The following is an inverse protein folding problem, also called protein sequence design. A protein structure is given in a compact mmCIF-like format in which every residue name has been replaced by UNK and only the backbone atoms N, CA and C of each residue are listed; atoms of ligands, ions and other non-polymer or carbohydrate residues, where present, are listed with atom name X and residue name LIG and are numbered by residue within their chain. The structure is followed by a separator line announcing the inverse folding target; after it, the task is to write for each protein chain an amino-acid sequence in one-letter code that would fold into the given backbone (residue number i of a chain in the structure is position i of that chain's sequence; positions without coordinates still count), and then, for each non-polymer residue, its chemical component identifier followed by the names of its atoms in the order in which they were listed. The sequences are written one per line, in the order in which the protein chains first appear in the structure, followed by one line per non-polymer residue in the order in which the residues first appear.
data_IF_101737747426
#
_entry.id   IF_101737747426
#
_cell.length_a   1.000
_cell.length_b   1.000
_cell.length_c   1.000
_cell.angle_alpha   90.00
_cell.angle_beta   90.00
_cell.angle_gamma   90.00
#
_symmetry.space_group_name_H-M   'P 1'
#
loop_
_entity.id
_entity.type
_entity.pdbx_description
1 polymer ?
#
# COMPACT_ATOMS: atom_id res chain seq x y z
N UNK A 1 0.47 25.69 28.01
CA UNK A 1 0.90 26.99 29.54
C UNK A 1 2.21 26.60 29.77
N UNK A 2 2.77 27.59 30.38
CA UNK A 2 3.92 27.91 30.53
C UNK A 2 4.00 27.26 32.15
N UNK A 3 4.51 26.11 32.52
CA UNK A 3 4.83 25.24 33.56
C UNK A 3 5.46 26.61 34.66
N UNK A 4 4.57 26.35 35.58
CA UNK A 4 4.85 27.29 37.11
C UNK A 4 6.67 26.86 37.12
N UNK A 5 7.10 27.63 38.05
CA UNK A 5 8.34 27.02 38.66
C UNK A 5 7.37 26.67 40.41
N UNK A 6 8.51 25.75 40.86
CA UNK A 6 7.91 25.93 42.28
C UNK A 6 7.38 26.48 43.41
N UNK A 7 7.93 27.66 43.02
CA UNK A 7 7.76 28.87 43.85
C UNK A 7 7.08 29.06 43.32
N UNK A 8 6.53 30.31 42.38
CA UNK A 8 5.43 30.36 41.48
C UNK A 8 4.15 29.06 41.92
N UNK A 9 4.08 28.67 41.74
CA UNK A 9 3.64 27.52 41.65
C UNK A 9 2.83 27.23 43.59
N UNK A 10 3.89 27.26 44.61
CA UNK A 10 3.14 27.66 46.00
C UNK A 10 2.94 28.77 46.40
N UNK A 11 3.57 29.81 45.54
CA UNK A 11 2.89 31.58 45.93
C UNK A 11 1.26 31.84 45.49
N UNK A 12 1.07 30.99 44.15
CA UNK A 12 -0.69 30.69 43.72
C UNK A 12 -1.17 29.91 44.76
N UNK A 13 -0.82 28.77 45.23
CA UNK A 13 -1.10 27.30 46.19
C UNK A 13 -1.90 28.68 47.34
N UNK A 14 -0.81 29.22 47.57
CA UNK A 14 -1.03 30.26 49.02
C UNK A 14 -2.09 31.30 49.07
N UNK A 15 -2.13 32.00 47.72
CA UNK A 15 -3.05 33.20 47.79
C UNK A 15 -4.22 32.15 47.57
N UNK A 16 -4.73 31.37 46.81
CA UNK A 16 -6.00 30.30 46.86
C UNK A 16 -6.22 29.64 48.00
N UNK A 17 -5.62 29.32 48.78
CA UNK A 17 -5.95 29.00 50.31
C UNK A 17 -6.03 30.11 51.09
N UNK A 18 -5.45 31.02 51.28
CA UNK A 18 -5.53 32.25 51.44
C UNK A 18 -4.65 31.90 53.19
N UNK A 19 -3.33 31.26 52.60
CA UNK A 19 -2.66 30.62 53.53
C UNK A 19 -1.55 32.00 54.48
N UNK A 20 -1.63 31.91 55.66
CA UNK A 20 -0.63 32.81 56.13
C UNK A 20 0.09 32.08 57.28
N UNK A 21 1.31 32.37 56.44
CA UNK A 21 2.58 31.50 56.80
C UNK A 21 2.92 32.03 58.34
N UNK A 22 3.05 33.22 58.46
CA UNK A 22 3.76 34.15 59.80
C UNK A 22 3.15 33.62 61.04
N UNK A 23 1.55 32.89 60.90
CA UNK A 23 1.14 32.52 61.97
C UNK A 23 1.54 32.01 63.24
N UNK A 24 1.86 32.27 64.84
CA UNK A 24 2.75 31.57 65.72
C UNK A 24 1.79 30.09 65.61
N UNK A 25 0.56 30.60 66.07
CA UNK A 25 -0.42 29.62 66.38
C UNK A 25 -0.48 28.68 65.58
N UNK A 26 -0.46 28.20 63.70
CA UNK A 26 -0.96 27.53 63.26
C UNK A 26 0.34 27.23 62.47
N UNK A 27 1.64 27.41 63.19
CA UNK A 27 2.85 27.15 62.96
C UNK A 27 3.05 25.56 62.33
N UNK A 28 2.83 24.71 62.96
CA UNK A 28 2.45 23.20 62.66
C UNK A 28 1.08 22.70 61.10
N UNK A 29 0.85 23.27 61.53
CA UNK A 29 -0.38 22.97 60.17
C UNK A 29 0.23 24.02 58.59
N UNK A 30 0.34 24.84 59.69
CA UNK A 30 0.91 25.95 58.04
C UNK A 30 2.51 25.36 57.55
N UNK A 31 2.92 24.39 58.56
CA UNK A 31 4.68 23.36 57.96
C UNK A 31 3.70 22.63 57.05
N UNK A 32 2.82 21.92 57.43
CA UNK A 32 2.32 20.29 56.90
C UNK A 32 1.54 20.57 55.77
N UNK A 33 0.82 21.61 55.34
CA UNK A 33 0.38 22.36 54.25
C UNK A 33 1.44 23.06 53.02
N UNK A 34 2.10 23.71 53.96
CA UNK A 34 3.53 23.97 52.53
C UNK A 34 4.19 22.67 52.31
N UNK A 35 4.23 21.94 52.89
CA UNK A 35 5.30 20.70 52.34
C UNK A 35 3.98 19.80 51.51
N UNK A 36 2.53 19.80 51.97
CA UNK A 36 1.87 19.08 50.44
C UNK A 36 2.02 19.97 49.55
N UNK A 37 2.06 21.43 49.47
CA UNK A 37 2.17 22.01 48.06
C UNK A 37 3.58 21.10 47.73
N UNK A 38 4.31 21.48 48.06
CA UNK A 38 5.49 20.40 47.27
C UNK A 38 5.18 19.54 47.02
N UNK A 39 4.84 17.89 47.53
CA UNK A 39 4.27 16.99 47.16
C UNK A 39 3.34 17.04 46.28
N UNK A 40 2.21 17.98 45.86
CA UNK A 40 1.01 18.18 44.84
C UNK A 40 1.90 18.58 43.87
N UNK A 41 2.52 19.33 43.94
CA UNK A 41 3.71 20.43 42.55
C UNK A 41 5.03 18.99 41.94
N UNK A 42 5.33 18.33 42.78
CA UNK A 42 6.07 17.14 42.28
C UNK A 42 5.02 15.71 41.31
N UNK A 43 4.41 15.78 42.68
CA UNK A 43 3.69 14.12 42.25
C UNK A 43 2.31 14.01 41.57
N UNK A 44 1.36 15.51 41.21
CA UNK A 44 0.63 15.65 40.50
C UNK A 44 0.49 16.80 39.34
N UNK A 45 1.20 17.73 39.67
CA UNK A 45 1.41 19.03 38.73
C UNK A 45 2.20 18.45 37.70
N UNK A 46 3.46 18.07 38.03
CA UNK A 46 4.30 18.18 37.22
C UNK A 46 4.06 16.84 35.96
N UNK A 47 3.63 15.97 37.27
CA UNK A 47 3.57 14.39 36.63
C UNK A 47 1.69 14.65 35.29
N UNK A 48 0.36 15.65 35.91
CA UNK A 48 -0.42 15.93 34.97
C UNK A 48 -0.23 16.48 33.25
N UNK A 49 1.17 17.14 33.47
CA UNK A 49 1.50 17.83 32.22
C UNK A 49 1.95 17.05 32.01
N UNK A 50 3.14 15.92 32.34
CA UNK A 50 3.90 14.65 31.59
C UNK A 50 2.82 14.06 31.05
N UNK A 51 1.58 13.32 31.48
CA UNK A 51 0.69 12.59 30.94
C UNK A 51 -0.17 13.26 29.70
N UNK A 52 -0.26 14.89 30.34
CA UNK A 52 -1.21 15.27 29.27
C UNK A 52 -0.23 15.65 27.55
N UNK A 53 0.90 15.76 27.87
CA UNK A 53 1.88 16.05 26.68
C UNK A 53 1.75 14.63 26.19
N UNK A 54 2.41 13.54 26.77
CA UNK A 54 1.98 11.84 26.29
C UNK A 54 0.86 11.31 25.39
N UNK A 55 -0.72 12.04 26.07
CA UNK A 55 -1.53 12.22 25.41
C UNK A 55 -1.91 12.87 23.99
N UNK A 56 -0.82 14.00 24.08
CA UNK A 56 -1.13 14.64 22.88
C UNK A 56 -0.39 13.93 21.58
N UNK A 57 1.01 13.46 22.10
CA UNK A 57 1.52 13.45 21.52
C UNK A 57 1.54 11.64 20.93
N UNK A 58 0.94 10.95 21.67
CA UNK A 58 -0.15 10.03 21.20
C UNK A 58 -1.22 10.09 19.74
N UNK A 59 -1.92 11.42 20.23
CA UNK A 59 -2.97 11.70 19.64
C UNK A 59 -2.69 12.40 18.53
N UNK A 60 -1.82 12.92 18.43
CA UNK A 60 -0.60 13.55 17.69
C UNK A 60 -0.36 12.36 16.08
N UNK A 61 0.36 11.62 17.06
CA UNK A 61 1.14 10.02 16.34
C UNK A 61 -0.28 9.40 15.86
N UNK A 62 -0.96 9.28 16.10
CA UNK A 62 -2.42 8.68 15.84
C UNK A 62 -3.26 9.06 14.34
N UNK A 63 -3.52 10.75 14.63
CA UNK A 63 -3.58 11.50 13.26
C UNK A 63 -3.09 11.53 12.25
N UNK A 64 -1.48 11.67 12.33
CA UNK A 64 -0.71 11.25 11.47
C UNK A 64 -0.57 10.14 10.57
N UNK A 65 -1.58 9.08 11.28
CA UNK A 65 -1.05 7.65 10.70
C UNK A 65 -2.36 7.35 10.00
N UNK A 66 -3.64 7.80 10.45
CA UNK A 66 -4.92 7.94 10.16
C UNK A 66 -5.04 8.62 9.11
N UNK A 67 -4.47 9.63 8.87
CA UNK A 67 -4.30 11.16 7.63
C UNK A 67 -3.55 10.21 6.42
N UNK A 68 -2.15 9.20 6.91
CA UNK A 68 -1.76 8.27 5.61
C UNK A 68 -2.31 6.90 5.24
N UNK A 69 -3.63 7.16 5.69
CA UNK A 69 -4.46 5.60 5.13
C UNK A 69 -5.92 6.16 5.53
N UNK A 70 -6.13 7.30 4.93
CA UNK A 70 -7.93 8.06 4.57
C UNK A 70 -8.21 7.75 3.15
N UNK A 71 -7.00 7.29 1.87
CA UNK A 71 -7.85 6.75 1.20
C UNK A 71 -8.78 5.22 1.25
N UNK A 72 -8.69 4.71 2.48
CA UNK A 72 -9.21 3.56 2.76
C UNK A 72 -11.18 3.38 3.38
N UNK A 73 -11.61 2.87 3.79
CA UNK A 73 -12.80 2.99 4.27
C UNK A 73 -12.55 3.16 5.36
N UNK A 74 -13.71 3.75 6.15
CA UNK A 74 -13.65 4.01 7.49
C UNK A 74 -13.44 3.29 8.64
N UNK A 75 -14.06 1.74 8.56
CA UNK A 75 -13.99 0.58 9.38
C UNK A 75 -12.40 0.39 9.09
N UNK A 76 -11.58 0.10 8.17
CA UNK A 76 -10.34 -0.43 8.11
C UNK A 76 -9.38 0.45 8.56
N UNK A 77 -9.82 1.96 8.25
CA UNK A 77 -9.17 3.07 8.81
C UNK A 77 -9.34 2.69 10.75
N UNK A 78 -10.18 2.53 11.32
CA UNK A 78 -10.35 2.43 12.81
C UNK A 78 -9.66 1.50 13.27
N UNK A 79 -9.75 0.09 12.33
CA UNK A 79 -9.23 -1.28 12.96
C UNK A 79 -7.63 -0.90 12.66
N UNK A 80 -7.37 -0.18 11.89
CA UNK A 80 -5.90 0.06 11.46
C UNK A 80 -4.90 0.59 12.37
N UNK A 81 -5.51 1.73 13.27
CA UNK A 81 -5.53 2.84 14.04
C UNK A 81 -5.52 1.99 15.19
N UNK A 82 -6.65 1.57 15.55
CA UNK A 82 -6.29 0.82 16.70
C UNK A 82 -5.45 -0.18 17.07
N UNK A 83 -5.18 -1.34 15.47
CA UNK A 83 -3.68 -1.93 15.68
C UNK A 83 -2.75 -1.28 15.81
N UNK A 84 -1.96 0.15 15.27
CA UNK A 84 -1.02 0.88 15.57
C UNK A 84 -1.22 1.26 16.79
N UNK A 85 -2.41 1.59 17.47
CA UNK A 85 -2.33 2.64 19.01
C UNK A 85 -1.73 1.14 19.83
N UNK A 86 -2.46 0.13 19.88
CA UNK A 86 -2.48 -1.11 20.70
C UNK A 86 -1.18 -1.87 20.74
N UNK A 87 0.04 -1.66 19.34
CA UNK A 87 0.16 -2.86 19.17
C UNK A 87 2.17 -2.10 18.79
N UNK A 88 1.75 -0.43 18.38
CA UNK A 88 2.40 0.12 17.52
C UNK A 88 3.21 -0.84 16.12
N UNK A 89 2.21 -1.10 15.80
CA UNK A 89 2.41 -2.13 14.21
C UNK A 89 1.70 -1.59 13.28
N UNK A 90 2.05 -0.76 12.34
CA UNK A 90 1.57 -0.62 10.61
C UNK A 90 0.94 -1.60 10.05
N UNK A 91 0.20 -1.94 10.27
CA UNK A 91 -0.56 -3.69 9.86
C UNK A 91 -0.51 -3.84 8.40
N UNK A 92 -1.31 -2.33 7.77
CA UNK A 92 -1.17 -2.08 6.03
C UNK A 92 0.15 -2.50 5.16
N UNK A 93 1.04 -2.17 5.92
CA UNK A 93 2.53 -1.96 5.20
C UNK A 93 2.81 -3.84 5.12
N UNK A 94 2.90 -4.70 6.17
CA UNK A 94 2.65 -5.91 6.09
C UNK A 94 1.67 -6.54 5.17
N UNK A 95 0.75 -6.27 5.19
CA UNK A 95 -0.65 -6.95 4.46
C UNK A 95 -0.10 -6.43 2.85
N UNK A 96 0.13 -5.19 2.61
CA UNK A 96 0.70 -4.54 1.07
C UNK A 96 2.02 -5.34 0.98
N UNK A 97 3.13 -5.50 1.79
CA UNK A 97 4.09 -6.56 1.16
C UNK A 97 3.50 -7.39 0.88
N UNK A 98 3.01 -8.30 1.85
CA UNK A 98 2.78 -9.87 1.06
C UNK A 98 1.75 -10.12 -0.21
N UNK A 99 0.78 -8.56 -0.28
CA UNK A 99 0.44 -8.77 -1.20
C UNK A 99 1.48 -8.39 -2.85
N UNK A 100 1.81 -7.53 -2.92
CA UNK A 100 3.03 -7.14 -3.83
C UNK A 100 3.70 -8.15 -4.14
N UNK A 101 3.69 -9.54 -3.53
CA UNK A 101 4.69 -10.65 -4.01
C UNK A 101 3.87 -11.69 -5.30
N UNK A 102 2.08 -11.42 -5.10
CA UNK A 102 1.27 -12.09 -6.10
C UNK A 102 1.56 -11.40 -7.42
N UNK A 103 2.01 -11.54 -8.23
CA UNK A 103 1.89 -11.13 -9.94
C UNK A 103 0.71 -11.20 -10.08
N UNK A 104 -0.41 -11.88 -9.38
CA UNK A 104 -2.00 -12.26 -10.02
C UNK A 104 -2.75 -11.35 -9.52
N UNK A 105 -2.25 -10.62 -8.46
CA UNK A 105 -3.22 -9.71 -7.23
C UNK A 105 -4.45 -9.11 -8.52
N UNK A 106 -3.92 -7.55 -9.52
CA UNK A 106 -4.67 -6.77 -10.18
C UNK A 106 -5.87 -7.86 -10.98
N UNK A 107 -5.80 -9.10 -11.34
CA UNK A 107 -6.72 -9.74 -11.72
C UNK A 107 -7.67 -10.55 -10.57
N UNK A 108 -7.70 -10.38 -9.81
CA UNK A 108 -8.47 -10.75 -8.68
C UNK A 108 -10.31 -10.14 -9.09
N UNK A 109 -11.21 -10.81 -9.51
CA UNK A 109 -12.39 -10.68 -9.79
C UNK A 109 -13.42 -11.45 -8.61
N UNK A 110 -13.39 -12.57 -7.65
CA UNK A 110 -14.21 -12.58 -7.36
C UNK A 110 -13.81 -12.85 -5.59
N UNK A 111 -15.02 -13.00 -4.78
CA UNK A 111 -14.62 -13.22 -3.32
C UNK A 111 -13.63 -14.23 -3.11
N UNK A 112 -13.96 -15.09 -3.61
CA UNK A 112 -12.78 -16.69 -3.11
C UNK A 112 -11.70 -16.09 -3.45
N UNK A 113 -11.23 -15.90 -4.72
CA UNK A 113 -9.62 -14.79 -4.88
C UNK A 113 -9.61 -14.55 -3.59
N UNK A 114 -9.84 -13.29 -3.30
CA UNK A 114 -10.14 -12.13 -2.11
C UNK A 114 -9.71 -12.89 -0.75
N UNK A 115 -10.67 -13.91 -0.79
CA UNK A 115 -10.56 -14.79 0.60
C UNK A 115 -9.18 -15.77 0.70
N UNK A 116 -9.21 -16.08 -0.50
CA UNK A 116 -7.56 -17.61 -0.52
C UNK A 116 -6.97 -16.51 0.14
N UNK A 117 -6.17 -15.08 -0.63
CA UNK A 117 -5.07 -14.46 -0.31
C UNK A 117 -5.25 -14.13 1.49
N UNK A 118 -6.72 -13.98 1.85
CA UNK A 118 -6.75 -12.98 3.14
C UNK A 118 -6.02 -14.20 4.05
N UNK A 119 -6.71 -15.65 4.08
CA UNK A 119 -6.34 -17.15 4.26
C UNK A 119 -4.48 -17.07 4.52
N UNK A 120 -4.34 -16.96 2.95
CA UNK A 120 -2.60 -17.02 3.16
C UNK A 120 -1.36 -15.75 3.79
N UNK A 121 -2.37 -14.88 3.65
CA UNK A 121 -1.93 -13.05 4.43
C UNK A 121 -1.88 -13.88 5.78
N UNK A 122 -3.00 -13.91 6.33
CA UNK A 122 -3.17 -14.15 7.97
C UNK A 122 -2.15 -15.29 8.60
N UNK A 123 -2.01 -16.75 7.11
CA UNK A 123 -0.81 -17.68 7.58
C UNK A 123 0.35 -17.21 7.88
N UNK A 124 0.94 -16.47 6.80
CA UNK A 124 2.30 -15.46 7.02
C UNK A 124 2.77 -14.69 8.16
N UNK A 125 1.16 -13.89 8.44
CA UNK A 125 1.19 -12.66 9.24
C UNK A 125 1.11 -13.13 10.67
N UNK A 126 0.38 -14.24 11.16
CA UNK A 126 -0.56 -14.18 12.52
C UNK A 126 0.86 -14.75 13.51
N UNK A 127 2.37 -15.29 13.03
CA UNK A 127 3.12 -16.22 14.01
C UNK A 127 3.65 -14.20 14.58
N UNK A 128 3.80 -13.08 13.51
CA UNK A 128 4.45 -12.22 13.98
C UNK A 128 3.40 -11.37 14.80
N UNK A 129 2.34 -11.53 14.37
CA UNK A 129 0.88 -10.73 14.62
C UNK A 129 0.08 -11.11 15.56
N UNK A 130 -0.07 -12.31 16.71
CA UNK A 130 -0.95 -12.88 17.34
C UNK A 130 -2.26 -12.21 17.32
N UNK A 131 -2.31 -10.82 17.40
CA UNK A 131 -3.75 -10.08 17.75
C UNK A 131 -4.30 -9.92 16.00
N UNK A 132 -3.67 -10.78 15.34
CA UNK A 132 -4.84 -10.98 13.85
C UNK A 132 -5.50 -12.19 13.77
N UNK A 133 -5.52 -12.59 15.02
CA UNK A 133 -6.16 -14.03 15.83
C UNK A 133 -8.17 -13.61 15.85
N UNK A 134 -9.01 -14.15 14.64
CA UNK A 134 -9.81 -13.83 14.77
C UNK A 134 -10.43 -12.52 13.98
N UNK A 135 -9.42 -11.80 13.35
CA UNK A 135 -9.50 -10.71 12.47
C UNK A 135 -9.28 -10.81 11.13
N UNK A 136 -9.61 -12.04 10.27
CA UNK A 136 -9.74 -12.48 8.77
C UNK A 136 -10.50 -11.86 8.00
N UNK A 137 -11.70 -11.52 8.90
CA UNK A 137 -13.27 -10.75 7.93
C UNK A 137 -11.57 -9.56 7.39
N UNK A 138 -11.73 -8.54 8.81
CA UNK A 138 -10.82 -7.23 8.56
C UNK A 138 -10.07 -7.68 7.56
N UNK A 139 -8.72 -8.54 7.46
CA UNK A 139 -8.04 -8.60 6.63
C UNK A 139 -8.27 -9.14 5.19
N UNK A 140 -9.77 -9.56 5.07
CA UNK A 140 -10.91 -9.94 3.74
C UNK A 140 -10.80 -8.57 3.42
N UNK A 141 -11.58 -7.73 4.17
CA UNK A 141 -11.99 -6.07 3.86
C UNK A 141 -11.01 -5.37 3.24
N UNK A 142 -9.80 -5.31 4.13
CA UNK A 142 -8.61 -4.88 3.76
C UNK A 142 -7.98 -4.75 1.90
N UNK A 143 -7.74 -6.08 2.16
CA UNK A 143 -7.38 -6.74 0.66
C UNK A 143 -7.95 -6.45 -0.48
N UNK A 144 -9.49 -6.75 -0.29
CA UNK A 144 -10.47 -6.40 -1.26
C UNK A 144 -10.71 -4.40 -1.44
N UNK A 145 -10.49 -3.79 -0.68
CA UNK A 145 -10.10 -2.15 -0.61
C UNK A 145 -8.93 -2.08 -0.74
N UNK A 146 -8.08 -2.02 -0.71
CA UNK A 146 -6.70 -2.25 -1.08
C UNK A 146 -6.76 -2.30 -2.97
N UNK A 147 -7.28 -3.69 -3.51
CA UNK A 147 -7.35 -4.28 -4.28
C UNK A 147 -8.15 -2.91 -5.68
N UNK A 148 -9.43 -2.51 -5.40
CA UNK A 148 -10.43 -1.20 -5.51
C UNK A 148 -9.64 -0.34 -6.14
N UNK A 149 -8.84 0.10 -4.53
CA UNK A 149 -8.41 1.38 -4.95
C UNK A 149 -6.45 1.17 -5.71
N UNK A 150 -6.18 0.11 -6.30
CA UNK A 150 -5.15 0.46 -6.81
C UNK A 150 -5.45 -0.08 -8.60
N UNK A 151 -6.82 -0.62 -8.20
CA UNK A 151 -7.18 -0.79 -9.83
C UNK A 151 -8.39 0.21 -10.53
N UNK A 152 -8.04 1.17 -9.90
CA UNK A 152 -8.98 2.61 -10.08
C UNK A 152 -7.72 2.86 -11.53
N UNK A 153 -9.13 3.00 -12.90
CA UNK A 153 -8.42 3.27 -13.64
C UNK A 153 -8.09 4.84 -13.59
N UNK A 154 -6.73 5.22 -14.22
CA UNK A 154 -6.22 6.77 -14.38
C UNK A 154 -6.29 7.31 -15.56
N UNK A 155 -7.49 7.85 -15.33
CA UNK A 155 -8.35 8.47 -17.15
C UNK A 155 -7.03 9.29 -17.35
N UNK A 156 -6.07 9.79 -16.48
CA UNK A 156 -5.16 10.80 -17.16
C UNK A 156 -4.24 10.47 -18.37
N UNK A 157 -4.16 9.07 -18.51
CA UNK A 157 -3.21 8.24 -19.38
C UNK A 157 -4.01 7.83 -21.21
N UNK A 158 -4.26 8.49 -21.79
CA UNK A 158 -5.18 7.42 -23.10
C UNK A 158 -4.32 6.99 -23.66
N UNK A 159 -4.08 5.52 -23.37
CA UNK A 159 -3.24 4.57 -24.00
C UNK A 159 -4.28 4.29 -25.00
N UNK A 160 -4.06 4.54 -26.05
CA UNK A 160 -4.73 4.58 -27.09
C UNK A 160 -4.12 2.84 -28.47
N UNK A 161 -4.19 1.96 -27.86
CA UNK A 161 -3.70 0.87 -28.43
C UNK A 161 -4.48 0.22 -30.08
N UNK A 162 -6.10 0.16 -29.56
CA UNK A 162 -7.16 -0.10 -30.93
C UNK A 162 -8.47 -0.14 -29.54
N UNK A 163 -9.27 0.21 -30.47
CA UNK A 163 -10.55 0.71 -30.25
C UNK A 163 -10.80 -0.75 -29.82
N UNK A 164 -10.53 -2.30 -29.88
CA UNK A 164 -10.72 -3.27 -29.78
C UNK A 164 -10.15 -3.31 -27.89
N UNK A 165 -9.15 -3.02 -28.36
CA UNK A 165 -8.42 -2.94 -26.70
C UNK A 165 -8.62 -2.02 -25.86
N UNK A 166 -9.16 -0.93 -26.41
CA UNK A 166 -9.77 -0.38 -25.41
C UNK A 166 -11.04 -0.28 -24.42
N UNK A 167 -11.68 -0.73 -26.10
CA UNK A 167 -13.23 -1.34 -25.41
C UNK A 167 -13.02 -2.78 -24.44
N UNK A 168 -11.79 -3.56 -24.74
CA UNK A 168 -12.04 -4.56 -24.00
C UNK A 168 -11.28 -4.45 -22.41
N UNK A 169 -10.92 -3.41 -22.50
CA UNK A 169 -9.89 -3.12 -20.94
C UNK A 169 -11.26 -1.90 -20.14
N UNK A 170 -11.65 -1.56 -21.19
CA UNK A 170 -12.83 -0.85 -20.00
C UNK A 170 -14.17 -1.40 -19.97
N UNK A 171 -14.60 -2.31 -20.29
CA UNK A 171 -15.84 -3.05 -20.64
C UNK A 171 -15.14 -4.30 -19.15
N UNK A 172 -14.12 -4.83 -18.74
CA UNK A 172 -13.31 -5.30 -18.07
C UNK A 172 -13.24 -4.90 -16.32
N UNK A 173 -12.77 -3.54 -16.75
CA UNK A 173 -13.03 -2.85 -15.34
C UNK A 173 -14.33 -2.24 -15.20
N UNK A 174 -15.56 -2.00 -15.88
CA UNK A 174 -16.84 -1.95 -15.41
C UNK A 174 -17.37 -3.13 -14.91
N UNK A 175 -17.17 -4.32 -15.57
CA UNK A 175 -17.91 -5.66 -15.08
C UNK A 175 -17.50 -5.95 -13.93
N UNK A 176 -16.22 -6.15 -13.93
CA UNK A 176 -14.68 -7.42 -12.93
C UNK A 176 -14.32 -6.49 -12.09
N UNK A 177 -14.13 -5.26 -12.30
CA UNK A 177 -13.40 -4.17 -11.33
C UNK A 177 -12.04 -4.46 -11.72
N UNK A 178 -11.62 -5.12 -12.46
CA UNK A 178 -9.98 -5.49 -12.88
C UNK A 178 -9.11 -4.59 -13.60
N UNK A 179 -8.10 -3.94 -13.46
CA UNK A 179 -7.34 -2.81 -14.35
C UNK A 179 -6.41 -3.82 -15.10
N UNK A 180 -6.91 -4.29 -16.13
CA UNK A 180 -5.63 -5.00 -17.22
C UNK A 180 -4.34 -4.22 -17.33
N UNK A 181 -4.38 -2.57 -17.38
CA UNK A 181 -3.55 -2.06 -18.04
C UNK A 181 -2.52 -2.14 -16.36
N UNK A 182 -2.77 -1.93 -15.30
CA UNK A 182 -2.14 -2.27 -13.58
C UNK A 182 -1.37 -3.05 -14.17
N UNK A 183 -2.42 -4.52 -14.52
CA UNK A 183 -1.68 -5.79 -14.29
C UNK A 183 -0.47 -5.57 -15.43
N UNK A 184 -0.85 -5.66 -17.02
CA UNK A 184 0.23 -5.54 -17.77
C UNK A 184 1.84 -4.87 -17.35
N UNK A 185 1.50 -3.68 -16.93
CA UNK A 185 2.35 -3.24 -16.65
C UNK A 185 3.13 -3.79 -14.90
N UNK A 186 2.33 -4.67 -14.09
CA UNK A 186 2.91 -4.89 -12.97
C UNK A 186 4.11 -5.69 -13.53
N UNK A 187 3.12 -6.92 -14.52
CA UNK A 187 4.23 -7.85 -15.10
C UNK A 187 5.34 -7.23 -16.16
N UNK A 188 5.41 -6.60 -16.74
CA UNK A 188 6.27 -6.41 -17.03
C UNK A 188 7.64 -5.32 -16.51
N UNK A 189 7.09 -4.78 -15.98
CA UNK A 189 8.22 -4.13 -14.55
C UNK A 189 8.54 -5.25 -13.82
N UNK A 190 7.89 -6.30 -13.27
CA UNK A 190 8.49 -7.36 -12.71
C UNK A 190 9.82 -8.76 -13.76
N UNK A 191 8.81 -8.38 -14.81
CA UNK A 191 9.74 -9.31 -15.88
C UNK A 191 11.05 -9.10 -15.78
N UNK A 192 11.22 -7.41 -15.94
CA UNK A 192 12.22 -6.75 -16.63
C UNK A 192 13.30 -6.49 -15.28
N UNK A 193 12.98 -6.80 -14.14
CA UNK A 193 13.51 -6.89 -12.86
C UNK A 193 13.88 -8.54 -12.67
N UNK A 194 13.44 -9.26 -13.05
CA UNK A 194 13.71 -10.74 -13.03
C UNK A 194 14.44 -11.08 -14.27
N UNK A 195 15.85 -10.38 -14.53
CA UNK A 195 16.38 -11.20 -15.98
C UNK A 195 16.83 -12.56 -15.83
N UNK A 196 16.98 -13.18 -14.93
CA UNK A 196 17.11 -14.41 -14.57
C UNK A 196 15.66 -15.49 -15.15
N UNK A 197 14.46 -14.87 -15.57
CA UNK A 197 13.09 -15.42 -15.66
C UNK A 197 13.51 -15.60 -17.57
N UNK A 198 14.18 -14.69 -18.14
CA UNK A 198 14.09 -14.64 -19.20
C UNK A 198 14.57 -15.33 -19.96
N UNK A 199 13.75 -15.73 -21.40
CA UNK A 199 13.41 -17.27 -22.20
C UNK A 199 15.60 -16.91 -22.64
N UNK A 200 15.79 -18.23 -22.89
CA UNK A 200 17.75 -17.96 -23.36
C UNK A 200 17.28 -17.66 -24.89
N UNK A 201 16.45 -17.84 -25.82
CA UNK A 201 15.50 -17.43 -26.83
C UNK A 201 15.87 -15.74 -27.41
N UNK A 202 15.72 -15.07 -26.22
CA UNK A 202 15.23 -13.93 -26.08
C UNK A 202 16.49 -13.09 -25.72
N UNK A 203 17.67 -13.65 -25.15
CA UNK A 203 18.60 -13.20 -24.68
C UNK A 203 19.81 -12.21 -25.50
N UNK A 204 19.60 -11.76 -25.97
CA UNK A 204 20.97 -11.08 -26.92
C UNK A 204 22.12 -10.06 -25.96
N UNK A 205 23.25 -10.52 -26.55
CA UNK A 205 24.29 -9.39 -25.54
C UNK A 205 24.15 -8.17 -25.67
N UNK A 206 24.26 -7.87 -24.45
CA UNK A 206 24.28 -5.83 -24.37
C UNK A 206 25.47 -5.29 -24.64
N UNK A 207 24.98 -4.32 -25.09
CA UNK A 207 26.20 -3.66 -25.82
C UNK A 207 26.86 -2.43 -24.31
N UNK A 208 25.94 -2.64 -23.18
CA UNK A 208 26.24 -1.67 -22.19
C UNK A 208 26.97 -2.56 -21.38
N UNK A 209 28.82 -2.20 -20.19
CA UNK A 209 29.31 -3.25 -20.20
C UNK A 209 28.90 -3.67 -18.58
N UNK A 210 27.79 -2.88 -18.17
CA UNK A 210 27.06 -3.80 -16.58
C UNK A 210 26.42 -4.15 -16.70
N UNK A 211 26.12 -4.98 -18.03
CA UNK A 211 24.63 -5.63 -18.35
C UNK A 211 25.01 -6.85 -19.35
N UNK A 212 25.03 -7.86 -18.87
CA UNK A 212 25.20 -9.19 -19.65
C UNK A 212 24.38 -9.80 -20.68
N UNK A 213 23.44 -9.67 -20.59
CA UNK A 213 22.24 -9.72 -21.45
C UNK A 213 21.08 -8.60 -21.27
N UNK A 214 20.49 -8.20 -22.71
CA UNK A 214 19.21 -7.63 -23.22
C UNK A 214 18.50 -8.37 -23.55
N UNK A 215 17.08 -7.91 -23.61
CA UNK A 215 16.09 -8.54 -23.47
C UNK A 215 15.34 -8.52 -25.27
N UNK A 216 15.90 -9.05 -26.02
CA UNK A 216 15.01 -9.72 -27.52
C UNK A 216 13.71 -9.59 -27.52
N UNK A 217 12.90 -8.00 -27.33
CA UNK A 217 11.50 -8.29 -27.88
C UNK A 217 11.08 -7.93 -28.79
N UNK A 218 11.86 -8.22 -30.04
CA UNK A 218 11.54 -8.23 -31.71
C UNK A 218 11.59 -9.77 -31.71
N UNK A 219 12.08 -10.75 -31.24
CA UNK A 219 11.19 -12.10 -31.40
C UNK A 219 9.84 -12.61 -31.81
N UNK A 220 9.48 -13.20 -32.43
CA UNK A 220 7.97 -13.50 -32.93
C UNK A 220 7.02 -13.92 -31.69
N UNK A 221 7.47 -14.80 -30.58
CA UNK A 221 6.79 -15.59 -29.68
C UNK A 221 7.10 -15.63 -28.63
N UNK A 222 6.43 -15.87 -27.76
CA UNK A 222 6.57 -15.94 -26.34
C UNK A 222 7.07 -14.92 -25.87
N UNK A 223 6.59 -13.81 -26.04
CA UNK A 223 7.21 -12.09 -25.34
C UNK A 223 6.99 -12.42 -23.72
N UNK A 224 7.55 -12.13 -23.02
CA UNK A 224 7.09 -11.26 -21.64
C UNK A 224 6.57 -12.77 -21.19
N UNK A 225 7.21 -14.12 -21.42
CA UNK A 225 6.53 -15.18 -20.79
C UNK A 225 5.32 -15.43 -20.94
N UNK A 226 5.00 -14.66 -21.74
CA UNK A 226 3.39 -15.15 -22.17
C UNK A 226 2.79 -16.49 -22.41
N UNK A 227 3.29 -17.18 -22.90
CA UNK A 227 2.47 -18.66 -23.03
C UNK A 227 2.42 -19.00 -21.73
N UNK A 228 3.27 -19.29 -20.46
CA UNK A 228 3.69 -19.50 -19.35
C UNK A 228 2.28 -18.59 -18.49
N UNK A 229 2.60 -17.47 -18.47
CA UNK A 229 1.54 -16.40 -17.85
C UNK A 229 -0.01 -17.00 -18.48
N UNK A 230 -0.07 -16.91 -19.83
CA UNK A 230 -1.75 -17.10 -20.13
C UNK A 230 -2.57 -18.60 -19.87
N UNK A 231 -1.50 -19.70 -19.72
CA UNK A 231 -1.99 -20.46 -19.46
C UNK A 231 -2.37 -20.80 -17.63
N UNK A 232 -2.19 -19.68 -17.05
CA UNK A 232 -2.53 -19.37 -15.74
C UNK A 232 -3.97 -18.57 -15.43
N UNK A 233 -4.30 -17.81 -16.16
CA UNK A 233 -4.97 -16.68 -16.21
C UNK A 233 -6.47 -16.89 -17.44
N UNK A 234 -5.97 -17.69 -18.17
CA UNK A 234 -6.86 -18.36 -19.46
C UNK A 234 -8.54 -18.28 -19.01
N UNK A 235 -8.68 -18.79 -17.87
CA UNK A 235 -10.12 -19.72 -17.45
C UNK A 235 -10.77 -17.94 -16.88
N UNK A 236 -9.84 -17.27 -16.99
CA UNK A 236 -10.91 -15.60 -16.10
C UNK A 236 -11.87 -15.22 -17.33
N UNK A 237 -13.19 -14.99 -17.74
CA UNK A 237 -13.64 -14.62 -18.59
C UNK A 237 -13.46 -13.76 -19.46
N UNK A 238 -12.65 -12.67 -19.32
CA UNK A 238 -12.25 -11.93 -19.26
C UNK A 238 -11.30 -11.53 -19.89
N UNK A 239 -10.18 -12.62 -19.77
CA UNK A 239 -8.85 -12.80 -20.60
C UNK A 239 -9.19 -13.76 -21.71
N UNK A 240 -10.03 -14.83 -21.46
CA UNK A 240 -9.96 -16.13 -22.94
C UNK A 240 -10.04 -15.43 -23.94
N UNK A 241 -9.48 -15.89 -24.93
CA UNK A 241 -9.06 -15.60 -26.67
C UNK A 241 -8.34 -14.15 -26.71
N UNK A 242 -7.72 -13.40 -25.28
CA UNK A 242 -7.67 -12.38 -25.44
C UNK A 242 -5.76 -11.73 -25.18
N UNK A 243 -5.30 -13.03 -25.74
CA UNK A 243 -3.73 -13.24 -25.20
C UNK A 243 -2.91 -12.29 -26.47
N UNK A 244 -3.60 -11.58 -27.18
CA UNK A 244 -2.73 -10.51 -28.26
C UNK A 244 -2.72 -9.29 -27.89
N UNK A 245 -4.28 -9.52 -27.33
CA UNK A 245 -4.27 -8.05 -26.72
C UNK A 245 -3.28 -7.72 -25.27
N UNK A 246 -3.19 -8.77 -24.68
CA UNK A 246 -1.74 -9.24 -23.32
C UNK A 246 -1.16 -8.46 -23.83
N UNK A 247 -0.51 -8.89 -25.16
CA UNK A 247 1.05 -8.97 -25.69
C UNK A 247 1.32 -7.60 -26.35
N UNK A 248 0.02 -7.10 -26.87
CA UNK A 248 0.35 -5.58 -27.14
C UNK A 248 0.14 -4.69 -26.08
N UNK A 249 -0.39 -4.94 -24.98
CA UNK A 249 -0.26 -4.05 -23.57
C UNK A 249 1.00 -4.05 -23.03
N UNK A 250 1.64 -5.42 -23.24
CA UNK A 250 3.23 -5.45 -22.18
C UNK A 250 3.87 -4.72 -23.29
N UNK A 251 3.30 -4.98 -24.95
CA UNK A 251 4.65 -4.36 -25.80
C UNK A 251 4.53 -2.93 -25.53
N UNK A 252 3.30 -2.35 -25.68
CA UNK A 252 3.26 -0.77 -25.19
C UNK A 252 4.14 0.02 -24.02
N UNK A 253 3.74 -0.82 -22.91
CA UNK A 253 4.62 -0.70 -21.74
C UNK A 253 6.17 -0.97 -21.68
N UNK A 254 6.67 -1.80 -21.90
CA UNK A 254 7.70 -2.25 -22.52
C UNK A 254 8.86 -1.41 -23.29
N UNK A 255 8.11 -0.71 -24.05
CA UNK A 255 8.83 -0.07 -25.44
C UNK A 255 8.67 2.05 -24.64
N UNK A 256 7.86 2.22 -24.33
CA UNK A 256 7.41 3.62 -23.55
C UNK A 256 8.18 3.37 -21.73
N UNK A 257 7.86 2.70 -21.05
CA UNK A 257 8.35 2.86 -20.07
C UNK A 257 9.64 2.26 -19.48
N UNK A 258 10.32 1.02 -20.58
CA UNK A 258 11.33 0.38 -20.20
C UNK A 258 12.72 0.49 -20.64
N UNK A 259 12.38 0.13 -22.29
CA UNK A 259 13.44 0.25 -22.52
C UNK A 259 13.69 1.34 -23.87
N UNK A 260 12.70 2.48 -24.25
CA UNK A 260 12.11 3.52 -24.88
C UNK A 260 12.21 3.10 -26.57
N UNK A 261 11.11 4.12 -27.08
CA UNK A 261 10.90 3.59 -28.43
C UNK A 261 12.00 4.43 -29.59
N UNK A 262 12.83 3.97 -29.21
CA UNK A 262 14.36 5.14 -29.73
C UNK A 262 14.16 4.82 -31.89
N UNK A 263 13.44 3.71 -32.07
CA UNK A 263 13.74 3.45 -33.61
C UNK A 263 11.85 3.11 -34.04
N UNK A 264 11.10 3.69 -33.12
CA UNK A 264 9.75 3.41 -33.70
C UNK A 264 9.26 2.09 -34.06
N UNK A 265 9.79 1.59 -33.12
CA UNK A 265 9.40 0.00 -33.40
C UNK A 265 7.74 -0.49 -33.15
N UNK A 266 7.06 0.30 -32.29
CA UNK A 266 5.74 0.52 -31.63
C UNK A 266 5.23 0.59 -33.11
N UNK A 267 5.43 1.07 -33.95
CA UNK A 267 4.75 1.05 -35.20
C UNK A 267 4.86 -0.08 -36.58
N UNK A 268 6.24 -0.93 -36.13
CA UNK A 268 6.14 -2.27 -37.05
C UNK A 268 5.34 -3.30 -36.62
N UNK A 269 5.66 -3.11 -35.07
CA UNK A 269 4.85 -4.24 -34.26
C UNK A 269 3.46 -4.08 -34.32
N UNK A 270 2.91 -3.18 -34.27
CA UNK A 270 1.52 -3.00 -34.70
C UNK A 270 0.63 -3.14 -36.15
N UNK A 271 1.54 -3.01 -37.32
CA UNK A 271 1.49 -4.10 -38.34
C UNK A 271 1.83 -5.14 -38.76
N UNK A 272 2.53 -5.51 -37.97
CA UNK A 272 3.07 -7.02 -37.76
C UNK A 272 1.54 -7.82 -36.94
N UNK A 273 1.63 -7.24 -36.08
CA UNK A 273 0.01 -8.03 -35.36
C UNK A 273 -0.98 -7.88 -35.95
N UNK A 274 -1.43 -6.74 -36.80
CA UNK A 274 -2.49 -6.47 -37.62
C UNK A 274 -2.62 -7.29 -39.04
N UNK A 275 -1.70 -7.84 -39.31
CA UNK A 275 -1.19 -8.54 -40.46
C UNK A 275 -1.45 -10.41 -39.88
N UNK A 276 -1.54 -10.37 -38.99
CA UNK A 276 -1.05 -12.15 -38.42
C UNK A 276 -3.05 -12.34 -37.70
N UNK A 277 -3.47 -11.02 -37.24
CA UNK A 277 -5.47 -11.53 -37.51
C UNK A 277 -5.73 -11.45 -38.34
N UNK A 278 -5.65 -10.66 -39.78
CA UNK A 278 -5.66 -11.16 -41.07
C UNK A 278 -5.92 -12.39 -41.44
N UNK A 279 -4.78 -13.23 -41.39
CA UNK A 279 -4.28 -14.56 -41.33
C UNK A 279 -5.05 -15.96 -40.78
N UNK A 280 -5.50 -15.28 -39.44
CA UNK A 280 -6.41 -16.11 -38.86
C UNK A 280 -7.52 -16.35 -39.11
N UNK A 281 -8.36 -15.13 -40.26
CA UNK A 281 -9.86 -14.92 -40.41
C UNK A 281 -10.32 -15.42 -41.57
N UNK A 282 -9.02 -15.96 -42.30
CA UNK A 282 -8.97 -16.70 -44.06
C UNK A 282 -8.79 -18.19 -43.57
#
# INVERSE_FOLDING_TARGET
MNLLSIEEYIARRKKEDQLNEFSLANRMENMKTCVNYVFEYFNQYLNTTKLDEQTVLNNERLEKYRNSISHYDEEIQDWLVHIYNEYNKKLDRAIINFLKKDELFYLYCSDSEFRSSSYECYAQLVKKNPFLKDQTEMLFSFIKDYHQIHCQPNYSNELLISDEVDQWVEKTWQKYKVDILAFCSDWVHRFYDDKDSWPVSHRIKSDVPYWKYDYDYKQKSNLFNLNSLYRRISDKPFIKGKKQHLEAIMMYFWLHNIEGDEENYWQEYMSKISARSFQLAN
#
